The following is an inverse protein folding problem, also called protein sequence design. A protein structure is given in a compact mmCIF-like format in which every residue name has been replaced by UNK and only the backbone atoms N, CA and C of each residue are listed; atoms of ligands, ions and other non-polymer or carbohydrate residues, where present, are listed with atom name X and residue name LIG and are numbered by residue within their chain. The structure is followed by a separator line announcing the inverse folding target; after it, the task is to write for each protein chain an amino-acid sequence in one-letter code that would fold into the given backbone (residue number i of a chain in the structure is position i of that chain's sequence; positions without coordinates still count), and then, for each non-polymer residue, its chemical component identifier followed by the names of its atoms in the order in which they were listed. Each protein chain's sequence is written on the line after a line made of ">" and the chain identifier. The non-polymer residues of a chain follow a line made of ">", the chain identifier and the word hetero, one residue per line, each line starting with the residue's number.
data_IF_613568245119
#
_entry.id   IF_613568245119
#
_cell.length_a   1.000
_cell.length_b   1.000
_cell.length_c   1.000
_cell.angle_alpha   90.00
_cell.angle_beta   90.00
_cell.angle_gamma   90.00
#
_symmetry.space_group_name_H-M   'P 1'
#
loop_
_entity.id
_entity.type
_entity.pdbx_description
1 polymer ?
#
# COMPACT_ATOMS: atom_id res chain seq x y z
N UNK A 1 -42.42 -39.03 4.15
CA UNK A 1 -40.92 -38.19 4.58
C UNK A 1 -39.66 -38.72 4.29
N UNK A 2 -38.88 -38.69 3.22
CA UNK A 2 -38.25 -37.56 2.92
C UNK A 2 -37.47 -37.60 1.80
N UNK A 3 -37.92 -36.40 0.92
CA UNK A 3 -37.03 -35.96 -0.32
C UNK A 3 -35.97 -35.14 0.36
N UNK A 4 -34.71 -35.53 -0.47
CA UNK A 4 -33.93 -34.41 -0.02
C UNK A 4 -33.15 -34.12 -1.39
N UNK A 5 -33.44 -33.43 -2.12
CA UNK A 5 -32.72 -32.45 -3.76
C UNK A 5 -31.53 -31.80 -2.49
N UNK A 6 -30.27 -33.35 -2.92
CA UNK A 6 -28.93 -32.10 -3.26
C UNK A 6 -28.91 -31.78 -4.27
N UNK A 7 -29.32 -30.10 -4.29
CA UNK A 7 -28.18 -29.71 -5.82
C UNK A 7 -27.49 -29.49 -6.32
N UNK A 8 -27.79 -29.84 -7.39
CA UNK A 8 -25.83 -29.66 -8.47
C UNK A 8 -26.23 -27.81 -8.05
N UNK A 9 -25.45 -27.64 -7.44
CA UNK A 9 -24.53 -25.92 -8.25
C UNK A 9 -22.98 -26.47 -8.85
N UNK A 10 -22.93 -27.18 -9.28
CA UNK A 10 -22.01 -27.17 -10.64
C UNK A 10 -22.65 -26.51 -11.17
N UNK A 11 -22.09 -25.27 -11.56
CA UNK A 11 -22.29 -23.65 -11.79
C UNK A 11 -22.21 -23.96 -12.99
N UNK A 12 -22.86 -23.59 -13.96
CA UNK A 12 -22.68 -22.80 -15.82
C UNK A 12 -21.22 -22.45 -15.64
N UNK A 13 -20.39 -21.94 -14.70
CA UNK A 13 -19.13 -22.10 -15.24
C UNK A 13 -18.34 -22.62 -15.52
N UNK A 14 -18.61 -24.51 -14.46
CA UNK A 14 -18.03 -25.40 -14.42
C UNK A 14 -18.03 -26.28 -15.68
N UNK A 15 -19.29 -26.37 -16.30
CA UNK A 15 -19.88 -26.66 -17.91
C UNK A 15 -18.69 -25.47 -18.68
N UNK A 16 -19.24 -24.66 -18.69
CA UNK A 16 -18.92 -23.40 -19.80
C UNK A 16 -16.99 -23.67 -19.51
N UNK A 17 -16.56 -23.97 -18.74
CA UNK A 17 -15.14 -23.37 -18.90
C UNK A 17 -14.85 -25.36 -19.01
N UNK A 18 -15.74 -26.40 -18.66
CA UNK A 18 -14.82 -27.56 -19.52
C UNK A 18 -15.25 -27.71 -20.66
N UNK A 19 -16.20 -27.25 -21.28
CA UNK A 19 -16.50 -27.00 -23.24
C UNK A 19 -15.58 -26.00 -23.51
N UNK A 20 -14.70 -25.26 -22.71
CA UNK A 20 -13.66 -23.98 -23.23
C UNK A 20 -12.71 -24.99 -23.40
N UNK A 21 -12.51 -25.79 -22.00
CA UNK A 21 -10.96 -26.25 -22.27
C UNK A 21 -11.19 -27.62 -23.26
N UNK A 22 -12.62 -28.49 -23.28
CA UNK A 22 -12.49 -29.42 -24.15
C UNK A 22 -12.65 -29.21 -25.72
N UNK A 23 -12.70 -28.00 -26.14
CA UNK A 23 -12.41 -27.36 -27.52
C UNK A 23 -11.23 -26.59 -27.81
N UNK A 24 -10.31 -26.13 -26.80
CA UNK A 24 -8.90 -25.72 -26.42
C UNK A 24 -8.03 -27.10 -26.55
N UNK A 25 -8.26 -28.06 -25.55
CA UNK A 25 -7.84 -29.62 -26.17
C UNK A 25 -7.57 -30.00 -27.47
N UNK A 26 -8.52 -30.31 -27.59
CA UNK A 26 -9.19 -30.64 -29.57
C UNK A 26 -7.94 -29.51 -30.52
N UNK A 27 -8.35 -28.65 -30.36
CA UNK A 27 -7.51 -27.21 -30.89
C UNK A 27 -5.78 -27.50 -30.82
N UNK A 28 -5.66 -27.96 -29.66
CA UNK A 28 -4.09 -28.64 -29.58
C UNK A 28 -3.42 -29.41 -29.82
N UNK A 29 -4.32 -30.61 -30.08
CA UNK A 29 -3.89 -31.40 -30.11
C UNK A 29 -3.87 -31.41 -32.56
N UNK A 30 -5.22 -30.93 -32.78
CA UNK A 30 -4.68 -30.61 -34.07
C UNK A 30 -3.41 -30.32 -34.70
N UNK A 31 -3.78 -28.73 -33.68
CA UNK A 31 -2.27 -27.76 -33.93
C UNK A 31 -1.10 -28.59 -33.83
N UNK A 32 -0.99 -29.33 -32.74
CA UNK A 32 0.25 -30.03 -32.67
C UNK A 32 0.76 -31.03 -33.71
N UNK A 33 -0.56 -31.84 -34.40
CA UNK A 33 -0.36 -32.69 -35.69
C UNK A 33 -0.06 -31.97 -36.41
N UNK A 34 -0.23 -30.59 -37.35
CA UNK A 34 0.01 -29.67 -38.01
C UNK A 34 1.61 -29.46 -37.50
N UNK A 35 1.64 -28.92 -36.32
CA UNK A 35 3.55 -28.64 -36.49
C UNK A 35 4.28 -29.73 -36.63
N UNK A 36 3.77 -30.78 -36.57
CA UNK A 36 4.65 -32.45 -36.58
C UNK A 36 5.08 -32.38 -38.31
N UNK A 37 3.88 -32.28 -38.91
CA UNK A 37 4.04 -32.15 -40.23
C UNK A 37 4.84 -31.26 -41.05
N UNK A 38 4.38 -30.19 -40.56
CA UNK A 38 4.89 -28.61 -41.10
C UNK A 38 5.66 -28.13 -40.04
N UNK A 39 7.10 -28.01 -39.61
CA UNK A 39 7.55 -27.50 -38.66
C UNK A 39 8.10 -26.20 -38.89
N UNK A 40 8.12 -25.43 -39.52
CA UNK A 40 8.53 -24.40 -39.99
C UNK A 40 7.26 -23.46 -40.28
N UNK A 41 6.26 -24.36 -39.92
CA UNK A 41 5.13 -23.23 -40.07
C UNK A 41 4.53 -22.08 -39.23
N UNK A 42 4.57 -20.87 -39.46
CA UNK A 42 4.95 -19.99 -38.50
C UNK A 42 3.45 -19.51 -37.73
N UNK A 43 2.63 -19.65 -38.81
CA UNK A 43 1.16 -19.65 -38.66
C UNK A 43 0.79 -20.69 -37.33
N UNK A 44 1.21 -21.44 -37.95
CA UNK A 44 0.81 -23.09 -36.54
C UNK A 44 1.52 -22.76 -35.29
N UNK A 45 3.22 -22.26 -35.52
CA UNK A 45 3.31 -21.99 -34.32
C UNK A 45 2.56 -20.45 -33.24
N UNK A 46 2.31 -19.32 -34.29
CA UNK A 46 1.66 -18.23 -33.49
C UNK A 46 -0.16 -18.89 -33.03
N UNK A 47 -0.57 -19.57 -33.65
CA UNK A 47 -1.90 -20.08 -33.18
C UNK A 47 -1.90 -20.98 -32.03
N UNK A 48 -1.18 -21.72 -31.97
CA UNK A 48 -0.24 -22.67 -30.66
C UNK A 48 -0.14 -21.74 -29.79
N UNK A 49 0.88 -20.93 -29.56
CA UNK A 49 0.92 -19.55 -28.79
C UNK A 49 -0.36 -18.85 -28.50
N UNK A 50 -1.24 -18.58 -29.06
CA UNK A 50 -2.23 -17.56 -28.97
C UNK A 50 -2.79 -19.32 -27.57
N UNK A 51 -3.18 -19.93 -28.30
CA UNK A 51 -3.87 -21.35 -27.31
C UNK A 51 -3.44 -21.07 -25.92
N UNK A 52 -2.28 -21.34 -26.10
CA UNK A 52 -0.89 -21.28 -24.39
C UNK A 52 -1.73 -20.24 -23.82
N UNK A 53 -1.73 -19.27 -24.46
CA UNK A 53 -1.92 -17.95 -24.22
C UNK A 53 -2.84 -17.98 -23.06
N UNK A 54 -4.20 -18.29 -23.86
CA UNK A 54 -5.61 -18.60 -23.25
C UNK A 54 -5.41 -19.28 -22.34
N UNK A 55 -4.88 -20.50 -22.42
CA UNK A 55 -4.92 -21.35 -21.27
C UNK A 55 -3.82 -21.10 -20.54
N UNK A 56 -3.47 -19.70 -19.95
CA UNK A 56 -2.55 -19.06 -19.10
C UNK A 56 -0.97 -19.70 -18.80
N UNK A 57 -0.52 -20.99 -19.92
CA UNK A 57 0.31 -21.77 -20.02
C UNK A 57 1.39 -20.94 -20.77
N UNK A 58 1.88 -19.51 -20.09
CA UNK A 58 2.96 -18.53 -20.64
C UNK A 58 3.59 -18.64 -20.73
N UNK A 59 4.71 -20.10 -20.58
CA UNK A 59 6.14 -20.63 -20.99
C UNK A 59 6.24 -21.17 -22.19
N UNK A 60 4.78 -22.01 -22.21
CA UNK A 60 4.78 -22.58 -23.49
C UNK A 60 4.33 -21.52 -24.78
N UNK A 61 3.65 -21.05 -24.57
CA UNK A 61 2.95 -19.55 -25.39
C UNK A 61 4.26 -18.92 -25.82
N UNK A 62 5.48 -19.04 -25.02
CA UNK A 62 6.83 -18.19 -25.33
C UNK A 62 7.19 -18.82 -26.16
N UNK A 63 7.65 -20.40 -25.82
CA UNK A 63 8.14 -21.25 -27.00
C UNK A 63 7.44 -21.10 -28.30
N UNK A 64 6.25 -21.09 -28.67
CA UNK A 64 5.62 -21.34 -29.61
C UNK A 64 5.82 -19.88 -30.51
N UNK A 65 5.55 -18.88 -29.50
CA UNK A 65 5.65 -17.46 -30.25
C UNK A 65 7.12 -17.05 -31.12
N UNK A 66 8.25 -17.34 -30.07
CA UNK A 66 9.35 -17.54 -30.73
C UNK A 66 9.70 -18.55 -31.94
N UNK A 67 9.20 -19.60 -31.92
CA UNK A 67 9.28 -20.23 -33.32
C UNK A 67 8.83 -19.68 -34.45
N UNK A 68 7.31 -18.64 -33.82
CA UNK A 68 6.61 -18.12 -35.02
C UNK A 68 7.65 -17.55 -35.38
N UNK A 69 8.03 -16.39 -34.85
CA UNK A 69 9.34 -15.21 -34.73
C UNK A 69 10.34 -15.90 -35.76
N UNK A 70 11.01 -16.89 -35.12
CA UNK A 70 12.22 -17.42 -36.16
C UNK A 70 12.19 -17.75 -37.79
N UNK A 71 10.88 -18.25 -37.57
CA UNK A 71 10.18 -18.95 -39.70
C UNK A 71 10.00 -17.29 -39.94
N UNK A 72 9.27 -16.11 -39.69
CA UNK A 72 9.03 -15.40 -39.92
C UNK A 72 8.51 -14.04 -38.85
N UNK A 73 9.81 -13.25 -39.34
CA UNK A 73 10.31 -12.65 -38.59
C UNK A 73 9.52 -11.23 -39.02
N UNK A 74 8.89 -10.44 -39.91
CA UNK A 74 8.37 -9.39 -40.52
C UNK A 74 7.36 -9.28 -40.15
N UNK A 75 6.31 -9.64 -39.16
CA UNK A 75 5.16 -10.06 -38.79
C UNK A 75 4.58 -9.23 -37.44
N UNK A 76 4.07 -8.04 -37.33
CA UNK A 76 4.06 -6.73 -36.21
C UNK A 76 3.39 -7.73 -35.02
N UNK A 77 1.69 -8.93 -35.04
CA UNK A 77 1.18 -9.57 -34.38
C UNK A 77 1.87 -10.54 -33.90
N UNK A 78 3.10 -10.63 -33.85
CA UNK A 78 4.05 -12.14 -33.43
C UNK A 78 4.71 -11.59 -32.27
N UNK A 79 5.31 -10.14 -32.33
CA UNK A 79 5.93 -9.29 -31.59
C UNK A 79 4.92 -8.91 -30.55
N UNK A 80 3.58 -8.15 -30.93
CA UNK A 80 2.56 -7.68 -29.98
C UNK A 80 2.50 -8.50 -29.45
N UNK A 81 1.94 -10.02 -29.44
CA UNK A 81 1.79 -11.30 -29.44
C UNK A 81 2.77 -11.77 -27.77
N UNK A 82 4.05 -11.72 -28.25
CA UNK A 82 5.27 -11.62 -27.77
C UNK A 82 5.27 -10.66 -26.39
N UNK A 83 4.98 -9.54 -26.72
CA UNK A 83 4.99 -8.32 -25.61
C UNK A 83 3.97 -8.68 -24.39
N UNK A 84 2.98 -9.05 -25.02
CA UNK A 84 1.59 -9.44 -23.93
C UNK A 84 1.87 -11.03 -23.31
N UNK A 85 2.71 -11.61 -23.90
CA UNK A 85 3.08 -12.73 -23.18
C UNK A 85 3.90 -12.72 -22.42
N UNK A 86 5.31 -12.03 -22.24
CA UNK A 86 6.41 -11.45 -21.14
C UNK A 86 5.42 -10.71 -20.64
N UNK A 87 4.45 -9.96 -20.85
CA UNK A 87 4.13 -8.96 -19.62
C UNK A 87 3.61 -9.99 -18.56
N UNK A 88 2.48 -11.02 -18.36
CA UNK A 88 2.32 -11.83 -18.13
C UNK A 88 3.14 -12.93 -17.53
N UNK A 89 4.84 -12.73 -18.19
CA UNK A 89 5.99 -13.47 -17.43
C UNK A 89 6.46 -12.66 -16.43
N UNK A 90 5.62 -11.59 -16.20
CA UNK A 90 6.56 -10.23 -15.66
C UNK A 90 7.92 -10.03 -15.21
N UNK A 91 8.13 -10.08 -17.31
CA UNK A 91 9.45 -9.50 -17.80
C UNK A 91 9.37 -8.49 -18.85
N UNK A 92 9.70 -7.34 -17.82
CA UNK A 92 8.90 -5.90 -18.31
C UNK A 92 9.97 -5.67 -19.47
N UNK A 93 11.48 -5.87 -19.32
CA UNK A 93 12.23 -5.12 -20.45
C UNK A 93 11.92 -6.27 -21.92
N UNK A 94 11.56 -7.37 -21.51
CA UNK A 94 12.11 -8.04 -23.12
C UNK A 94 10.07 -7.66 -23.48
N UNK A 95 9.11 -7.75 -22.68
CA UNK A 95 7.64 -6.92 -23.03
C UNK A 95 7.88 -5.69 -23.50
N UNK A 96 8.63 -4.59 -23.16
CA UNK A 96 8.82 -3.51 -24.23
C UNK A 96 9.40 -3.80 -25.28
N UNK A 97 10.28 -4.47 -25.74
CA UNK A 97 11.15 -4.29 -26.61
C UNK A 97 10.37 -4.86 -27.77
N UNK A 98 9.54 -6.53 -27.73
CA UNK A 98 8.78 -6.95 -28.33
C UNK A 98 7.59 -5.77 -28.76
N UNK A 99 7.27 -4.84 -27.92
CA UNK A 99 5.95 -4.19 -28.59
C UNK A 99 6.55 -3.00 -29.17
N UNK A 100 8.00 -2.37 -28.86
CA UNK A 100 8.17 -1.50 -30.04
C UNK A 100 8.67 -1.93 -31.33
N UNK A 101 8.96 -3.25 -31.39
CA UNK A 101 9.06 -4.21 -32.54
C UNK A 101 7.72 -3.65 -33.57
N UNK A 102 6.57 -4.35 -32.30
CA UNK A 102 5.10 -4.37 -33.10
C UNK A 102 5.03 -2.88 -33.64
N UNK A 103 5.54 -1.73 -33.30
CA UNK A 103 4.76 -0.64 -33.21
C UNK A 103 5.27 -0.28 -34.87
N UNK A 104 6.67 -0.62 -34.36
CA UNK A 104 7.96 -0.37 -36.33
C UNK A 104 7.73 -1.12 -36.95
N UNK A 105 6.93 -1.73 -36.87
CA UNK A 105 6.64 -3.37 -38.23
C UNK A 105 4.61 -2.87 -38.40
N UNK A 106 4.36 -1.70 -37.67
CA UNK A 106 2.94 -1.19 -38.19
C UNK A 106 2.30 -1.18 -37.02
N UNK A 107 2.26 -1.98 -35.79
CA UNK A 107 0.89 -2.33 -34.90
C UNK A 107 0.72 -0.86 -34.32
N UNK A 108 -0.65 -0.43 -34.61
CA UNK A 108 -0.69 1.14 -33.57
C UNK A 108 -1.83 0.46 -33.31
N UNK A 109 -2.50 0.03 -31.94
CA UNK A 109 -3.51 0.12 -31.22
C UNK A 109 -3.70 0.60 -29.80
N UNK A 110 -4.80 0.53 -29.40
CA UNK A 110 -4.96 1.14 -27.65
C UNK A 110 -4.22 -0.09 -26.29
N UNK A 111 -4.55 -1.31 -26.81
CA UNK A 111 -3.96 -2.54 -26.08
C UNK A 111 -2.25 -2.10 -26.09
N UNK A 112 -2.00 -1.86 -27.26
CA UNK A 112 0.10 -1.89 -27.63
C UNK A 112 0.29 -0.40 -26.71
N UNK A 113 -0.08 0.62 -27.12
CA UNK A 113 0.17 1.58 -26.08
C UNK A 113 0.12 1.62 -24.56
N UNK A 114 -1.15 0.98 -23.98
CA UNK A 114 -1.65 0.75 -23.05
C UNK A 114 -0.35 -0.18 -22.09
N UNK A 115 -0.15 -0.95 -22.85
CA UNK A 115 1.20 -2.52 -22.51
C UNK A 115 2.42 -1.36 -22.25
N UNK A 116 2.73 -0.80 -23.43
CA UNK A 116 4.72 -0.14 -23.26
C UNK A 116 4.24 0.90 -22.16
N UNK A 117 3.27 1.71 -22.02
CA UNK A 117 3.35 2.74 -21.16
C UNK A 117 2.75 1.92 -19.40
N UNK A 118 2.24 0.61 -19.61
CA UNK A 118 2.61 0.19 -17.84
C UNK A 118 3.53 -0.41 -17.54
N UNK A 119 4.39 -1.45 -19.04
CA UNK A 119 5.90 -1.76 -18.59
C UNK A 119 6.87 -0.83 -17.88
N UNK A 120 6.74 0.90 -18.81
CA UNK A 120 7.97 1.62 -18.88
C UNK A 120 7.72 1.75 -17.26
N UNK A 121 6.27 1.93 -16.21
CA UNK A 121 5.81 2.61 -15.14
C UNK A 121 6.69 1.55 -14.27
N UNK A 122 6.59 -0.05 -14.96
CA UNK A 122 6.88 -1.40 -13.86
C UNK A 122 8.70 -1.21 -14.08
N UNK A 123 9.17 -0.65 -15.31
CA UNK A 123 10.43 -0.39 -14.70
C UNK A 123 10.95 1.04 -14.52
N UNK A 124 10.21 1.57 -13.84
CA UNK A 124 10.47 3.23 -13.27
C UNK A 124 10.76 4.62 -14.48
N UNK A 125 10.87 3.74 -15.80
CA UNK A 125 11.23 4.84 -16.65
C UNK A 125 9.67 5.70 -16.81
N UNK A 126 9.28 6.26 -15.98
CA UNK A 126 8.22 7.40 -16.68
C UNK A 126 8.45 8.43 -17.73
N UNK A 127 9.47 8.78 -18.37
CA UNK A 127 9.84 9.47 -18.92
C UNK A 127 9.72 9.02 -20.83
N UNK A 128 9.96 7.55 -20.62
CA UNK A 128 9.88 7.00 -21.75
C UNK A 128 7.90 6.51 -21.97
N UNK A 129 7.45 5.84 -20.90
CA UNK A 129 6.30 6.02 -20.85
C UNK A 129 5.20 7.34 -21.27
N UNK A 130 5.68 8.33 -20.87
CA UNK A 130 4.87 9.45 -21.37
C UNK A 130 4.68 9.31 -23.33
N UNK A 131 5.36 8.57 -24.07
CA UNK A 131 4.64 9.09 -25.08
C UNK A 131 4.05 7.86 -25.47
N UNK A 132 4.06 6.95 -24.99
CA UNK A 132 2.82 5.73 -25.55
C UNK A 132 1.44 5.89 -24.38
N UNK A 133 1.97 6.51 -23.68
CA UNK A 133 -0.12 6.79 -22.57
C UNK A 133 -0.02 8.78 -23.14
N UNK A 134 0.31 9.04 -24.49
CA UNK A 134 -0.04 10.15 -25.02
C UNK A 134 -0.76 9.74 -26.77
N UNK A 135 -0.13 8.68 -26.86
CA UNK A 135 -0.85 7.57 -28.16
C UNK A 135 -1.95 7.24 -27.67
N UNK A 136 -1.86 6.60 -26.67
CA UNK A 136 -2.99 5.94 -25.98
C UNK A 136 -4.30 6.79 -25.84
N UNK A 137 -4.37 7.71 -25.05
CA UNK A 137 -5.17 8.61 -25.00
C UNK A 137 -5.51 9.66 -25.92
N UNK A 138 -4.79 9.44 -27.08
CA UNK A 138 -5.17 10.39 -28.52
C UNK A 138 -6.66 9.13 -28.91
N UNK A 139 -6.30 7.67 -28.83
CA UNK A 139 -7.24 6.75 -29.36
C UNK A 139 -8.65 6.46 -28.32
N UNK A 140 -8.04 6.38 -27.17
CA UNK A 140 -8.89 5.86 -26.15
C UNK A 140 -9.06 7.02 -25.24
N UNK A 141 -9.96 7.53 -24.99
CA UNK A 141 -11.28 8.48 -24.03
C UNK A 141 -11.87 7.96 -23.13
N UNK A 142 -10.70 6.70 -22.44
CA UNK A 142 -11.49 5.80 -21.62
C UNK A 142 -11.09 6.74 -19.77
N UNK A 143 -11.52 6.46 -18.74
CA UNK A 143 -11.67 6.83 -17.02
C UNK A 143 -9.93 6.10 -17.15
N UNK A 144 -9.75 4.93 -17.77
CA UNK A 144 -8.65 3.77 -17.03
C UNK A 144 -7.37 4.50 -17.67
N UNK A 145 -7.55 5.06 -19.05
CA UNK A 145 -6.37 5.73 -19.82
C UNK A 145 -6.26 7.02 -19.33
N UNK A 146 -6.85 7.96 -18.49
CA UNK A 146 -6.87 8.95 -18.36
C UNK A 146 -6.14 8.93 -16.39
N UNK A 147 -6.46 7.58 -16.10
CA UNK A 147 -5.53 7.32 -14.76
C UNK A 147 -4.09 6.80 -14.87
N UNK A 148 -4.21 6.12 -15.50
CA UNK A 148 -3.11 5.57 -16.42
C UNK A 148 -2.19 6.77 -16.43
N UNK A 149 -2.62 7.79 -17.48
CA UNK A 149 -1.82 9.30 -17.66
C UNK A 149 -1.81 9.72 -16.56
N UNK A 150 -2.46 10.02 -15.49
CA UNK A 150 -2.47 10.32 -13.61
C UNK A 150 -1.15 10.11 -13.46
N UNK A 151 -0.91 8.61 -13.07
CA UNK A 151 0.01 7.82 -12.37
C UNK A 151 1.65 7.69 -13.52
N UNK A 152 1.25 8.22 -14.60
CA UNK A 152 2.97 8.17 -14.62
C UNK A 152 2.90 9.97 -14.74
N UNK A 153 2.05 11.05 -14.88
CA UNK A 153 2.65 12.35 -13.83
C UNK A 153 2.92 12.20 -13.02
N UNK A 154 2.37 11.30 -11.48
CA UNK A 154 3.04 11.66 -10.70
C UNK A 154 4.54 10.83 -10.57
N UNK A 155 4.70 9.79 -10.84
CA UNK A 155 5.83 9.38 -11.18
C UNK A 155 7.00 10.02 -12.05
N UNK A 156 6.51 11.03 -13.11
CA UNK A 156 7.10 12.34 -13.04
C UNK A 156 7.21 13.46 -12.33
N UNK A 157 6.90 13.36 -11.10
CA UNK A 157 6.98 14.12 -9.96
C UNK A 157 5.47 15.70 -10.75
N UNK A 158 5.04 15.47 -11.60
CA UNK A 158 4.14 16.49 -11.87
C UNK A 158 2.63 16.37 -11.27
N UNK A 159 2.58 16.39 -10.23
CA UNK A 159 0.92 16.31 -9.06
C UNK A 159 0.42 17.43 -10.34
N UNK A 160 0.43 18.21 -10.52
CA UNK A 160 -0.74 18.94 -11.12
C UNK A 160 -1.21 18.48 -12.11
N UNK A 161 -0.40 17.90 -13.09
CA UNK A 161 -1.07 17.39 -14.32
C UNK A 161 -2.02 15.81 -14.18
N UNK A 162 -1.01 15.39 -12.98
CA UNK A 162 -1.69 14.46 -12.15
C UNK A 162 -3.11 14.40 -11.89
N UNK A 163 -3.43 15.58 -11.44
CA UNK A 163 -4.58 15.45 -10.86
C UNK A 163 -5.88 16.29 -11.71
N UNK A 164 -5.10 17.15 -12.66
CA UNK A 164 -6.19 17.19 -13.77
C UNK A 164 -6.70 16.01 -15.04
N UNK A 165 -5.55 14.76 -14.99
CA UNK A 165 -6.13 13.86 -15.93
C UNK A 165 -7.20 12.82 -14.84
N UNK A 166 -6.51 12.68 -13.15
CA UNK A 166 -8.09 12.16 -12.69
C UNK A 166 -9.39 12.37 -12.36
N UNK A 167 -8.88 14.01 -12.36
CA UNK A 167 -10.58 14.78 -12.47
C UNK A 167 -11.10 14.07 -13.91
N UNK A 168 -10.11 13.89 -14.44
CA UNK A 168 -10.77 13.78 -16.43
C UNK A 168 -11.28 12.40 -16.33
N UNK A 169 -10.76 11.47 -15.65
CA UNK A 169 -11.29 9.99 -14.83
C UNK A 169 -12.40 10.36 -14.76
N UNK A 170 -12.27 10.38 -13.22
CA UNK A 170 -13.69 10.86 -12.93
C UNK A 170 -15.10 11.55 -13.46
N UNK A 171 -14.67 12.49 -14.58
CA UNK A 171 -16.00 12.67 -15.29
C UNK A 171 -16.01 11.70 -16.47
N UNK A 172 -15.12 10.92 -16.89
CA UNK A 172 -15.94 10.00 -17.93
C UNK A 172 -16.62 8.94 -17.05
N UNK A 173 -15.71 8.32 -16.05
CA UNK A 173 -16.51 7.35 -15.61
C UNK A 173 -16.58 7.57 -14.04
N UNK A 174 -17.64 8.14 -13.59
CA UNK A 174 -17.64 8.62 -11.79
C UNK A 174 -17.92 7.26 -11.23
N UNK A 175 -17.69 5.77 -11.82
CA UNK A 175 -17.70 4.83 -10.66
C UNK A 175 -16.20 4.22 -10.66
N UNK A 176 -15.13 4.88 -11.20
CA UNK A 176 -14.41 3.68 -11.50
C UNK A 176 -13.14 4.56 -10.36
N UNK A 177 -13.15 3.72 -9.59
CA UNK A 177 -12.36 3.61 -8.35
C UNK A 177 -11.26 4.17 -8.42
N UNK A 178 -10.08 3.71 -9.12
CA UNK A 178 -8.58 4.08 -9.28
C UNK A 178 -8.62 5.47 -9.11
N UNK A 179 -9.05 6.22 -10.02
CA UNK A 179 -8.95 7.81 -9.79
C UNK A 179 -9.70 8.39 -9.00
N UNK A 180 -10.35 7.79 -8.15
CA UNK A 180 -11.01 8.34 -7.06
C UNK A 180 -10.16 8.10 -5.76
N UNK A 181 -9.24 6.97 -6.27
CA UNK A 181 -7.98 6.37 -4.97
C UNK A 181 -7.38 7.66 -4.64
N UNK A 182 -6.50 7.83 -6.38
CA UNK A 182 -5.43 8.55 -6.79
C UNK A 182 -6.10 10.13 -5.79
N UNK A 183 -6.82 10.55 -6.57
CA UNK A 183 -7.93 12.32 -5.88
C UNK A 183 -7.49 11.96 -4.39
N UNK A 184 -7.92 10.74 -3.94
CA UNK A 184 -8.34 10.86 -2.13
C UNK A 184 -6.74 11.31 -1.73
N UNK A 185 -5.59 10.25 -2.28
CA UNK A 185 -4.25 9.86 -1.75
C UNK A 185 -3.68 11.50 -1.75
N UNK A 186 -3.36 11.94 -3.02
CA UNK A 186 -3.31 13.74 -3.12
C UNK A 186 -3.71 14.33 -2.22
N UNK A 187 -5.09 14.35 -1.93
CA UNK A 187 -5.67 15.37 -1.33
C UNK A 187 -5.24 14.85 0.37
N UNK A 188 -5.24 13.58 0.86
CA UNK A 188 -4.59 13.33 2.27
C UNK A 188 -3.35 13.57 2.57
N UNK A 189 -1.85 13.82 1.23
CA UNK A 189 -0.90 13.73 1.47
C UNK A 189 -0.72 16.14 1.14
N UNK A 190 -1.81 16.35 0.59
CA UNK A 190 -1.91 17.95 0.50
C UNK A 190 -2.99 18.45 1.78
N UNK A 191 -2.82 17.46 3.05
CA UNK A 191 -3.66 17.74 4.20
C UNK A 191 -5.22 18.96 3.65
N UNK A 192 -5.66 18.36 2.47
CA UNK A 192 -7.10 18.88 2.17
C UNK A 192 -7.74 17.76 2.30
N UNK A 193 -8.44 18.20 4.21
CA UNK A 193 -9.21 16.77 4.27
C UNK A 193 -10.55 16.95 3.78
N UNK A 194 -11.10 17.86 3.57
CA UNK A 194 -12.51 18.38 3.12
C UNK A 194 -12.41 17.34 1.59
N UNK A 195 -11.75 17.47 0.53
CA UNK A 195 -12.18 17.09 -0.98
C UNK A 195 -11.30 15.38 -0.42
N UNK A 196 -10.27 15.43 0.27
CA UNK A 196 -10.75 13.86 0.70
C UNK A 196 -11.50 13.00 1.14
N UNK A 197 -12.22 13.44 2.11
CA UNK A 197 -13.45 13.35 2.40
C UNK A 197 -14.24 13.09 1.61
N UNK A 198 -14.56 13.45 -0.09
CA UNK A 198 -15.65 13.59 -0.82
C UNK A 198 -15.29 12.28 -1.60
N UNK A 199 -14.03 11.82 -1.87
CA UNK A 199 -13.86 10.93 -2.49
C UNK A 199 -13.55 9.63 -2.08
N UNK A 200 -13.26 9.39 -0.88
CA UNK A 200 -13.27 8.17 0.12
C UNK A 200 -14.67 8.16 0.69
N UNK A 201 -15.45 8.92 0.99
CA UNK A 201 -16.90 8.52 0.84
C UNK A 201 -17.70 8.03 -0.74
N UNK A 202 -17.07 8.42 -1.63
CA UNK A 202 -17.61 8.02 -2.93
C UNK A 202 -17.23 6.53 -3.11
N UNK A 203 -15.70 6.16 -2.96
CA UNK A 203 -15.53 4.67 -3.09
C UNK A 203 -16.14 3.84 -2.05
N UNK A 204 -16.64 4.35 -0.66
CA UNK A 204 -17.66 4.17 0.34
C UNK A 204 -18.93 3.41 -0.04
N UNK A 205 -19.42 4.66 -0.99
CA UNK A 205 -20.95 3.99 -1.73
C UNK A 205 -20.78 3.12 -2.91
N UNK A 206 -19.19 2.97 -3.81
CA UNK A 206 -19.48 1.75 -4.34
C UNK A 206 -19.04 0.63 -3.52
N UNK A 207 -18.50 0.26 -2.77
CA UNK A 207 -18.03 -0.79 -2.32
C UNK A 207 -18.09 -0.55 -0.41
N UNK A 208 -19.07 -0.50 0.30
CA UNK A 208 -19.33 -0.06 1.71
C UNK A 208 -18.30 -1.18 2.85
N UNK A 209 -18.12 -2.15 2.23
CA UNK A 209 -17.39 -3.13 2.76
C UNK A 209 -15.89 -3.42 2.21
N UNK A 210 -15.00 -2.26 1.71
CA UNK A 210 -13.85 -2.63 1.05
C UNK A 210 -13.27 -2.41 2.35
N UNK A 211 -12.10 -2.79 2.83
CA UNK A 211 -11.34 -2.64 4.05
C UNK A 211 -10.31 -1.47 3.72
N UNK A 212 -9.49 -1.70 2.31
CA UNK A 212 -9.31 -0.73 2.15
C UNK A 212 -9.40 1.16 1.81
N UNK A 213 -10.89 1.20 1.50
CA UNK A 213 -11.54 2.34 1.53
C UNK A 213 -12.08 2.92 3.06
N UNK A 214 -12.40 1.71 4.01
CA UNK A 214 -12.14 2.12 5.20
C UNK A 214 -11.22 2.35 6.12
N UNK A 215 -9.95 1.66 5.82
CA UNK A 215 -8.93 2.50 6.18
C UNK A 215 -8.68 3.65 5.71
N UNK A 216 -9.08 4.53 4.71
CA UNK A 216 -8.32 6.02 4.71
C UNK A 216 -9.62 7.03 4.93
N UNK A 217 -10.84 5.73 5.12
CA UNK A 217 -11.47 6.68 5.90
C UNK A 217 -11.30 6.79 7.51
N UNK A 218 -10.43 5.66 8.06
CA UNK A 218 -10.07 5.73 9.31
C UNK A 218 -9.50 7.07 9.43
N UNK A 219 -8.16 6.99 8.96
CA UNK A 219 -7.20 7.96 8.87
C UNK A 219 -7.32 9.59 8.59
N UNK A 220 -8.31 9.50 7.78
CA UNK A 220 -9.04 10.64 8.10
C UNK A 220 -9.78 10.94 9.43
N UNK A 221 -10.82 10.43 9.53
CA UNK A 221 -11.37 10.24 11.15
C UNK A 221 -9.86 10.81 12.24
N UNK A 222 -9.41 10.06 12.21
CA UNK A 222 -7.66 10.37 13.06
C UNK A 222 -7.55 11.57 12.66
N UNK A 223 -7.38 12.15 11.91
CA UNK A 223 -6.25 13.54 11.77
C UNK A 223 -7.57 14.64 11.86
N UNK A 224 -8.95 14.63 11.71
CA UNK A 224 -10.00 15.74 11.96
C UNK A 224 -10.12 15.01 13.58
N UNK A 225 -9.69 14.38 14.56
CA UNK A 225 -10.18 14.03 15.68
C UNK A 225 -11.22 13.23 15.99
N UNK A 226 -12.09 12.85 15.00
CA UNK A 226 -13.24 12.03 15.40
C UNK A 226 -12.74 10.57 15.63
N UNK A 227 -11.95 10.52 16.57
CA UNK A 227 -11.24 9.60 17.36
C UNK A 227 -12.00 7.91 17.63
N UNK A 228 -13.50 8.46 18.05
CA UNK A 228 -14.60 7.34 18.63
C UNK A 228 -15.11 6.30 17.18
N UNK A 229 -15.28 7.31 15.84
CA UNK A 229 -15.53 7.03 14.38
C UNK A 229 -14.38 6.00 13.92
N UNK A 230 -13.39 6.61 14.64
CA UNK A 230 -11.53 5.65 13.89
C UNK A 230 -11.75 4.51 14.39
N UNK A 231 -11.93 4.35 15.97
CA UNK A 231 -12.01 3.43 16.11
C UNK A 231 -12.68 2.48 16.00
N UNK A 232 -14.06 2.51 15.97
CA UNK A 232 -14.66 1.98 15.01
C UNK A 232 -14.66 1.02 13.77
N UNK A 233 -13.82 1.88 12.92
CA UNK A 233 -13.62 1.40 11.96
C UNK A 233 -11.95 0.53 11.81
N UNK A 234 -11.38 1.05 12.83
CA UNK A 234 -9.79 0.23 13.19
C UNK A 234 -10.22 -0.92 13.79
N UNK A 235 -11.22 -1.36 14.27
CA UNK A 235 -11.51 -2.32 15.32
C UNK A 235 -12.36 -3.55 14.21
N UNK A 236 -12.87 -3.08 13.15
CA UNK A 236 -13.45 -3.97 12.07
C UNK A 236 -12.89 -4.15 11.13
N UNK A 237 -11.87 -3.54 10.92
CA UNK A 237 -10.29 -4.13 10.31
C UNK A 237 -9.43 -5.15 10.72
N UNK A 238 -8.82 -4.92 11.96
CA UNK A 238 -8.60 -5.62 12.88
C UNK A 238 -9.04 -7.20 13.10
N UNK A 239 -9.86 -6.90 13.20
CA UNK A 239 -10.83 -8.23 13.66
C UNK A 239 -10.93 -8.90 12.38
N UNK A 240 -10.99 -8.67 11.18
CA UNK A 240 -11.71 -9.15 9.71
C UNK A 240 -9.58 -9.46 9.25
N UNK A 241 -8.90 -8.67 9.22
CA UNK A 241 -7.49 -9.00 8.52
C UNK A 241 -6.76 -9.94 9.43
N UNK A 242 -6.97 -9.83 10.90
CA UNK A 242 -5.86 -9.92 12.02
C UNK A 242 -4.41 -9.65 11.48
N UNK A 243 -4.68 -8.60 10.99
CA UNK A 243 -2.80 -8.10 10.65
C UNK A 243 -2.30 -7.35 11.50
N UNK A 244 -0.84 -7.59 11.64
CA UNK A 244 -0.13 -6.69 12.79
C UNK A 244 0.00 -5.60 12.77
N UNK A 245 -0.66 -4.99 11.20
CA UNK A 245 -0.44 -2.89 11.13
C UNK A 245 -2.24 -2.71 11.61
N UNK A 246 -2.72 -3.71 11.58
CA UNK A 246 -3.96 -3.06 11.46
C UNK A 246 -4.15 -3.09 13.45
N UNK A 247 -3.47 -4.10 14.23
CA UNK A 247 -3.50 -3.76 15.41
C UNK A 247 -3.25 -2.70 15.95
N UNK A 248 -1.50 -2.06 15.14
CA UNK A 248 -0.84 -1.14 15.29
C UNK A 248 -1.53 -0.05 15.06
N UNK A 249 -2.49 0.11 14.27
CA UNK A 249 -3.34 1.46 13.69
C UNK A 249 -4.52 1.57 14.74
N UNK A 250 -4.79 0.76 15.43
CA UNK A 250 -6.13 0.38 15.98
C UNK A 250 -5.42 0.96 17.71
N UNK A 251 -4.16 0.66 17.92
CA UNK A 251 -3.44 1.13 19.08
C UNK A 251 -2.59 2.43 18.84
N UNK A 252 -2.99 3.38 18.02
CA UNK A 252 -2.61 4.70 17.50
C UNK A 252 -4.12 5.23 18.17
N UNK A 253 -4.83 4.74 17.39
CA UNK A 253 -6.53 5.17 17.69
C UNK A 253 -6.64 5.20 18.98
N UNK A 254 -5.99 4.17 20.12
CA UNK A 254 -6.04 4.17 21.13
C UNK A 254 -5.69 4.97 22.40
N UNK A 255 -4.35 5.44 21.76
CA UNK A 255 -3.10 6.22 21.99
C UNK A 255 -3.65 7.74 21.89
N UNK A 256 -3.76 8.23 20.99
CA UNK A 256 -4.69 9.49 21.03
C UNK A 256 -6.14 9.11 21.74
N UNK A 257 -6.76 8.68 21.81
CA UNK A 257 -8.13 8.69 22.47
C UNK A 257 -7.54 8.86 24.41
N UNK A 258 -5.86 8.62 24.51
CA UNK A 258 -5.21 8.57 26.13
C UNK A 258 -5.99 7.43 26.72
N UNK A 259 -6.46 6.29 25.89
CA UNK A 259 -6.87 4.71 26.60
C UNK A 259 -5.41 3.88 26.21
N UNK A 260 -4.54 4.53 27.34
CA UNK A 260 -2.98 3.89 27.31
C UNK A 260 -3.03 2.58 27.26
N UNK A 261 -3.79 1.86 28.32
CA UNK A 261 -3.99 0.31 28.46
C UNK A 261 -4.41 -0.15 27.23
N UNK A 262 -5.56 -0.13 26.28
CA UNK A 262 -5.78 -0.73 25.58
C UNK A 262 -4.79 -0.35 24.17
N UNK A 263 -4.24 0.93 24.23
CA UNK A 263 -2.96 1.14 23.26
C UNK A 263 -1.95 0.37 23.08
N UNK A 264 -1.65 0.04 24.97
CA UNK A 264 -0.25 -0.92 25.01
C UNK A 264 -0.92 -2.36 24.68
N UNK A 265 -2.03 -2.78 24.74
CA UNK A 265 -2.59 -4.02 24.69
C UNK A 265 -2.63 -4.87 23.16
N UNK A 266 -3.01 -3.52 22.47
CA UNK A 266 -3.13 -3.42 21.05
C UNK A 266 -1.91 -3.72 20.39
N UNK A 267 -0.83 -2.44 20.63
CA UNK A 267 0.82 -2.86 20.32
C UNK A 267 1.18 -4.02 20.81
N UNK A 268 1.01 -4.59 21.69
CA UNK A 268 1.93 -5.81 22.13
C UNK A 268 1.40 -6.87 21.21
N UNK A 269 -0.18 -6.98 20.82
CA UNK A 269 -0.74 -8.00 19.72
C UNK A 269 0.01 -7.73 18.32
N UNK A 270 -0.04 -6.82 17.87
CA UNK A 270 0.46 -6.21 17.05
C UNK A 270 2.13 -6.79 17.00
N UNK A 271 3.37 -6.42 17.62
CA UNK A 271 4.58 -7.22 17.97
C UNK A 271 4.66 -8.67 18.14
N UNK A 272 3.53 -9.30 18.68
CA UNK A 272 3.12 -10.75 18.76
C UNK A 272 3.14 -11.32 17.01
N UNK A 273 2.94 -10.99 16.33
CA UNK A 273 1.92 -11.40 14.97
C UNK A 273 3.57 -11.17 14.24
N UNK A 274 4.33 -9.84 14.00
CA UNK A 274 5.65 -9.13 13.78
C UNK A 274 5.90 -9.48 14.70
N UNK A 275 7.59 -9.70 15.04
CA UNK A 275 8.78 -9.31 16.13
C UNK A 275 9.91 -8.29 15.46
N UNK A 276 9.84 -8.41 14.23
CA UNK A 276 10.39 -7.10 13.33
C UNK A 276 10.03 -5.98 13.00
N UNK A 277 9.08 -5.78 13.68
CA UNK A 277 7.91 -4.31 13.39
C UNK A 277 8.01 -3.70 15.03
N UNK A 278 9.10 -3.16 15.10
CA UNK A 278 9.52 -2.50 16.47
C UNK A 278 9.01 -1.09 16.77
N UNK A 279 8.09 -0.71 16.12
CA UNK A 279 7.31 0.45 15.90
C UNK A 279 6.22 0.36 16.96
N UNK A 280 5.60 -0.74 16.72
CA UNK A 280 4.57 -1.55 17.94
C UNK A 280 5.46 -1.67 19.51
N UNK A 281 6.80 -1.88 19.80
CA UNK A 281 7.11 -1.49 20.88
C UNK A 281 7.76 -0.34 21.21
N UNK A 282 7.83 0.66 20.18
CA UNK A 282 7.50 2.45 20.49
C UNK A 282 6.52 2.78 21.50
N UNK A 283 5.21 2.15 20.56
CA UNK A 283 3.99 2.79 20.84
C UNK A 283 3.49 1.85 22.30
N UNK A 284 4.05 0.54 22.89
CA UNK A 284 4.02 0.27 24.32
C UNK A 284 4.97 1.17 25.02
N UNK A 285 6.32 1.65 24.84
CA UNK A 285 6.97 2.22 25.80
C UNK A 285 6.32 4.05 25.62
N UNK A 286 5.58 4.69 24.91
CA UNK A 286 5.08 5.78 24.91
C UNK A 286 3.84 5.63 25.60
N UNK A 287 2.73 4.52 25.27
CA UNK A 287 1.47 4.29 26.68
C UNK A 287 2.55 4.36 27.78
N UNK A 288 3.30 4.00 28.24
CA UNK A 288 3.92 3.68 29.27
C UNK A 288 4.65 4.99 30.26
N UNK A 289 5.37 6.24 28.91
CA UNK A 289 5.56 7.18 29.76
C UNK A 289 4.62 7.90 29.98
N UNK A 290 3.69 8.27 28.89
CA UNK A 290 1.79 8.58 29.30
C UNK A 290 1.55 8.06 30.85
N UNK A 291 1.23 6.93 31.09
CA UNK A 291 0.98 6.59 32.48
C UNK A 291 1.82 6.06 33.58
N UNK A 292 2.88 7.58 32.97
CA UNK A 292 4.04 7.82 34.63
C UNK A 292 5.05 6.45 35.12
N UNK A 293 4.65 5.10 33.98
CA UNK A 293 5.40 4.28 34.31
C UNK A 293 7.09 4.39 33.60
N UNK A 294 7.74 5.13 34.12
CA UNK A 294 9.05 5.95 33.38
C UNK A 294 10.09 4.20 33.44
N UNK A 295 9.91 3.54 34.13
CA UNK A 295 11.33 2.63 34.50
C UNK A 295 10.83 1.43 33.48
N UNK A 296 9.45 0.82 33.61
CA UNK A 296 9.23 0.56 32.22
C UNK A 296 8.81 0.16 30.84
N UNK A 297 8.74 1.96 30.82
CA UNK A 297 9.19 2.89 29.48
C UNK A 297 10.49 2.42 28.89
N UNK A 298 11.73 2.47 29.91
CA UNK A 298 13.63 2.45 29.48
C UNK A 298 13.14 1.12 29.08
N UNK A 299 13.12 -0.03 30.21
CA UNK A 299 13.24 -1.26 29.94
C UNK A 299 12.95 -1.65 28.64
N UNK A 300 11.81 -1.23 27.78
CA UNK A 300 11.02 -1.51 26.64
C UNK A 300 12.08 -0.88 25.56
N UNK A 301 12.54 0.78 25.67
CA UNK A 301 13.18 0.75 24.23
C UNK A 301 14.79 0.44 24.78
N UNK A 302 15.06 0.04 25.65
CA UNK A 302 16.63 -0.87 25.90
C UNK A 302 15.83 -2.07 24.97
N UNK A 303 15.17 -3.12 25.48
CA UNK A 303 14.87 -3.90 24.73
C UNK A 303 14.65 -3.62 22.91
N UNK A 304 14.20 -2.71 23.08
CA UNK A 304 14.38 -2.62 21.26
C UNK A 304 15.78 -2.21 20.80
N UNK A 305 16.85 -1.28 21.46
CA UNK A 305 18.19 -1.47 21.65
C UNK A 305 18.99 -2.47 21.51
N UNK A 306 18.96 -3.45 22.28
CA UNK A 306 19.30 -4.75 22.41
C UNK A 306 19.17 -5.45 21.15
N UNK A 307 17.68 -5.43 20.42
CA UNK A 307 17.98 -6.05 18.77
C UNK A 307 17.94 -5.44 18.50
N UNK A 308 18.00 -4.19 17.76
CA UNK A 308 18.72 -3.08 16.92
C UNK A 308 19.35 -1.83 17.60
N UNK A 309 20.45 -1.73 17.64
CA UNK A 309 21.43 -1.13 18.40
C UNK A 309 21.26 0.40 17.14
N UNK A 310 20.93 0.49 16.41
CA UNK A 310 21.17 1.65 15.57
C UNK A 310 19.61 2.37 15.29
N UNK A 311 18.47 1.69 16.05
CA UNK A 311 17.19 2.00 16.10
C UNK A 311 17.10 3.56 16.35
N UNK A 312 17.08 4.55 15.65
CA UNK A 312 17.25 5.68 16.03
C UNK A 312 16.15 6.13 16.83
N UNK A 313 14.98 6.13 16.47
CA UNK A 313 13.59 6.87 17.08
C UNK A 313 13.51 6.05 18.44
N UNK A 314 14.28 5.01 18.82
CA UNK A 314 14.47 4.28 20.24
C UNK A 314 15.68 5.36 21.07
N UNK A 315 16.44 5.45 20.36
CA UNK A 315 17.12 6.07 20.77
C UNK A 315 17.04 7.49 21.50
N UNK A 316 16.56 8.43 20.43
CA UNK A 316 16.23 9.76 20.39
C UNK A 316 15.35 9.87 21.78
N UNK A 317 14.25 8.71 21.39
CA UNK A 317 13.02 9.01 22.80
C UNK A 317 13.64 8.65 24.03
N UNK A 318 14.23 7.66 24.27
CA UNK A 318 14.84 7.11 25.83
C UNK A 318 15.83 8.36 26.03
N UNK A 319 16.72 8.54 25.57
CA UNK A 319 17.42 9.73 25.69
C UNK A 319 16.10 10.82 26.44
N UNK A 320 15.38 11.32 25.77
CA UNK A 320 14.21 12.04 26.46
C UNK A 320 13.85 12.10 27.10
N UNK A 321 13.40 10.42 27.55
CA UNK A 321 12.68 10.35 28.81
C UNK A 321 13.43 10.27 29.60
N UNK A 322 14.81 9.26 29.57
CA UNK A 322 15.50 9.56 30.34
C UNK A 322 15.84 11.26 31.47
N UNK A 323 15.86 12.17 30.78
CA UNK A 323 16.17 13.62 30.81
C UNK A 323 14.95 13.99 31.69
N UNK A 324 13.88 13.93 31.08
CA UNK A 324 11.94 14.00 31.87
C UNK A 324 12.75 13.13 33.30
N UNK A 325 12.68 11.78 33.35
CA UNK A 325 12.86 11.56 34.85
C UNK A 325 13.93 11.99 35.51
N UNK A 326 15.18 12.44 35.26
CA UNK A 326 16.40 12.97 36.21
C UNK A 326 15.84 14.80 36.75
N UNK A 327 15.27 14.52 35.55
CA UNK A 327 14.58 16.28 35.98
C UNK A 327 13.08 15.89 37.16
N UNK A 328 12.19 15.49 37.19
CA UNK A 328 11.18 15.03 38.28
C UNK A 328 11.68 14.57 39.47
N UNK A 329 13.28 13.79 39.13
CA UNK A 329 13.53 13.20 40.48
C UNK A 329 14.10 15.11 41.18
N UNK A 330 15.04 15.50 40.24
CA UNK A 330 15.52 17.07 40.77
C UNK A 330 14.24 17.65 41.57
N UNK A 331 13.60 17.51 40.51
CA UNK A 331 11.77 18.61 41.18
C UNK A 331 11.44 17.66 42.18
N UNK A 332 11.20 16.59 43.07
CA UNK A 332 11.08 15.87 44.09
C UNK A 332 12.30 15.92 44.99
N UNK A 333 13.46 16.43 45.13
CA UNK A 333 14.17 16.27 45.74
C UNK A 333 14.21 17.91 46.74
N UNK A 334 14.24 19.08 45.75
CA UNK A 334 13.91 20.40 45.71
C UNK A 334 12.72 20.68 46.70
N UNK A 335 11.36 19.69 46.29
CA UNK A 335 10.25 19.65 47.14
C UNK A 335 10.40 19.28 48.40
N UNK A 336 11.19 18.39 48.59
CA UNK A 336 11.30 18.21 49.86
C UNK A 336 12.04 18.88 51.18
N UNK A 337 13.01 19.36 50.08
CA UNK A 337 13.83 20.13 50.75
C UNK A 337 13.26 21.65 51.41
N UNK A 338 12.25 21.92 50.68
CA UNK A 338 11.18 23.28 51.07
C UNK A 338 10.36 23.05 51.60
N UNK A 339 9.79 21.55 51.83
CA UNK A 339 9.05 21.09 52.57
C UNK A 339 9.72 20.90 54.39
N UNK A 340 11.19 20.30 54.25
CA UNK A 340 11.68 20.45 55.35
C UNK A 340 12.33 21.55 55.98
N UNK A 341 12.65 22.75 55.30
CA UNK A 341 12.60 23.88 55.76
C UNK A 341 11.54 24.65 56.45
N UNK A 342 10.61 24.37 55.65
CA UNK A 342 9.04 24.94 56.09
C UNK A 342 8.66 24.57 57.67
N UNK A 343 8.72 22.89 57.72
CA UNK A 343 8.37 22.04 58.85
C UNK A 343 9.34 22.11 59.77
N UNK A 344 10.57 22.56 59.78
CA UNK A 344 12.18 23.48 60.78
C UNK A 344 13.07 24.20 60.65
N UNK A 345 12.44 25.46 60.31
CA UNK A 345 12.74 26.75 60.25
C UNK A 345 14.16 26.72 60.85
N UNK A 346 15.45 27.33 60.29
CA UNK A 346 16.33 27.56 61.21
C UNK A 346 16.15 28.62 61.88
N UNK A 347 16.92 28.24 63.50
CA UNK A 347 17.04 28.96 64.23
C UNK A 347 17.38 30.28 63.89
N UNK A 348 16.06 31.67 64.25
CA UNK A 348 16.84 32.99 64.56
C UNK A 348 17.51 33.45 64.74
N UNK A 349 18.93 34.13 63.69
CA UNK A 349 19.50 34.90 64.20
C UNK A 349 19.48 35.94 65.21
N UNK A 350 19.56 36.11 66.07
CA UNK A 350 19.79 36.94 66.96
C UNK A 350 21.09 38.12 66.32
N UNK A 351 20.39 39.15 65.82
CA UNK A 351 21.16 40.31 65.64
C UNK A 351 22.00 40.82 66.71
N UNK A 352 23.12 40.59 67.15
CA UNK A 352 23.68 41.30 68.19
C UNK A 352 23.54 42.57 67.80
N UNK A 353 23.39 43.51 68.59
CA UNK A 353 23.28 44.48 68.82
C UNK A 353 24.21 45.45 69.01
N UNK A 354 25.18 45.78 68.38
CA UNK A 354 26.13 46.92 68.09
C UNK A 354 25.82 47.82 69.53
N UNK A 355 26.14 47.95 70.42
CA UNK A 355 26.37 49.06 71.59
C UNK A 355 27.19 49.57 71.21
N UNK A 356 26.89 50.97 70.47
CA UNK A 356 27.51 51.87 70.08
C UNK A 356 28.36 52.77 71.86
N UNK A 357 29.17 52.90 72.16
CA UNK A 357 29.65 53.21 72.95
C UNK A 357 30.18 54.65 72.67
N UNK A 358 29.76 55.40 73.22
CA UNK A 358 30.08 57.05 73.00
C UNK A 358 29.94 57.37 74.32
N UNK A 359 31.72 57.57 74.77
CA UNK A 359 31.80 58.89 75.98
C UNK A 359 33.28 59.28 75.85
#
# INVERSE_FOLDING_TARGET
>A
MMAFSGCVEHSKDALHNADINVKAASVLEYLREVSEKEPRNHVVHYQLANVHFDEEQYRQAQINISKAIEFQEDNAEYYFLSGKIYQKLEEPEEAVKALLLAENLGKKNQELYYIIAEEYQRLKEPAKARKAIDQLTDMDNSAEAYTLKGNIMISLGDTVQAMENYQRAVKLDKTYPDAHIALADIHISRKNEQEAHKFVNTLLQLEPDNLGFLERKGELLMRSGELDSAKAIFSRIADERQHYLDYYQLSNVYYLQRAYDSAQYMAKKAFELNKDFLEAQILVARSLDKKRRYQEAIEVYQAILATDSTYNLAITELDNLQRKVAYLWRLEQERKEMDSTRNNPPPAVQKKEIIDNQK
#
